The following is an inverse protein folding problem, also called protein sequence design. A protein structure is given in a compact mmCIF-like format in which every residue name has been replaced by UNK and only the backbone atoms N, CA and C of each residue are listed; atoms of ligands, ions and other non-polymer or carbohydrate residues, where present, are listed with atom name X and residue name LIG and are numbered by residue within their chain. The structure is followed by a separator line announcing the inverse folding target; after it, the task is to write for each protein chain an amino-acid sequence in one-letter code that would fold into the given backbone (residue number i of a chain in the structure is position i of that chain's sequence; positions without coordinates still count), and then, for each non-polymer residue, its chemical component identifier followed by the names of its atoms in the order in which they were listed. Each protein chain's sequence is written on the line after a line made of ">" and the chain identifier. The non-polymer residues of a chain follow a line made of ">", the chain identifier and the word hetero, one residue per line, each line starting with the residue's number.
data_IF_581668169240
#
_entry.id   IF_581668169240
#
_cell.length_a   1.000
_cell.length_b   1.000
_cell.length_c   1.000
_cell.angle_alpha   90.00
_cell.angle_beta   90.00
_cell.angle_gamma   90.00
#
_symmetry.space_group_name_H-M   'P 1'
#
loop_
_entity.id
_entity.type
_entity.pdbx_description
1 polymer ?
#
# COMPACT_ATOMS: atom_id res chain seq x y z
N UNK A 1 -11.90 19.78 -33.19
CA UNK A 1 -12.31 18.59 -33.62
C UNK A 1 -11.46 17.75 -32.17
N UNK A 2 -12.15 17.68 -31.08
CA UNK A 2 -11.58 16.93 -30.02
C UNK A 2 -11.11 15.64 -30.23
N UNK A 3 -9.94 14.89 -29.99
CA UNK A 3 -10.36 13.53 -29.90
C UNK A 3 -10.60 12.63 -28.93
N UNK A 4 -11.35 12.45 -28.06
CA UNK A 4 -11.69 11.37 -26.90
C UNK A 4 -10.62 10.69 -26.93
N UNK A 5 -9.66 10.75 -26.18
CA UNK A 5 -8.39 9.89 -25.23
C UNK A 5 -9.39 8.63 -24.54
N UNK A 6 -9.64 8.04 -25.07
CA UNK A 6 -10.23 6.57 -24.44
C UNK A 6 -9.15 5.87 -23.12
N UNK A 7 -9.57 5.76 -21.98
CA UNK A 7 -8.54 4.79 -21.07
C UNK A 7 -8.16 3.95 -21.83
N UNK A 8 -6.84 3.03 -21.13
CA UNK A 8 -6.82 2.17 -21.35
C UNK A 8 -7.68 0.90 -20.99
N UNK A 9 -8.48 0.48 -20.03
CA UNK A 9 -9.24 0.00 -20.08
C UNK A 9 -10.32 -0.16 -20.61
N UNK A 10 -11.00 0.65 -21.32
CA UNK A 10 -11.82 0.91 -22.34
C UNK A 10 -11.58 0.58 -23.79
N UNK A 11 -10.03 0.66 -23.68
CA UNK A 11 -9.50 0.02 -25.38
C UNK A 11 -9.56 -1.26 -25.02
N UNK A 12 -8.87 -2.07 -23.63
CA UNK A 12 -8.88 -3.22 -23.63
C UNK A 12 -10.54 -3.98 -23.68
N UNK A 13 -11.08 -3.18 -23.29
CA UNK A 13 -12.79 -4.15 -23.07
C UNK A 13 -13.73 -3.97 -24.49
N UNK A 14 -12.96 -2.76 -25.40
CA UNK A 14 -13.74 -2.84 -26.80
C UNK A 14 -12.92 -3.83 -27.62
N UNK A 15 -11.90 -4.04 -27.55
CA UNK A 15 -11.34 -5.43 -28.19
C UNK A 15 -11.69 -6.58 -28.03
N UNK A 16 -11.96 -7.01 -26.68
CA UNK A 16 -12.34 -8.56 -25.82
C UNK A 16 -13.88 -8.59 -26.67
N UNK A 17 -14.83 -7.62 -26.49
CA UNK A 17 -16.18 -7.26 -27.11
C UNK A 17 -16.24 -7.55 -27.93
N UNK A 18 -15.92 -7.27 -29.14
CA UNK A 18 -15.24 -7.32 -30.42
C UNK A 18 -15.16 -8.98 -30.80
N UNK A 19 -14.55 -9.46 -30.04
CA UNK A 19 -14.14 -11.27 -30.06
C UNK A 19 -15.12 -12.07 -29.52
N UNK A 20 -16.16 -11.54 -29.04
CA UNK A 20 -17.00 -12.25 -27.72
C UNK A 20 -16.70 -12.30 -26.25
N UNK A 21 -15.18 -11.64 -25.84
CA UNK A 21 -14.59 -12.55 -25.03
C UNK A 21 -15.22 -11.72 -24.23
N UNK A 22 -16.02 -11.75 -22.84
CA UNK A 22 -16.56 -10.71 -21.82
C UNK A 22 -15.32 -11.08 -20.94
N UNK A 23 -15.40 -9.72 -20.11
CA UNK A 23 -14.35 -9.43 -19.30
C UNK A 23 -14.77 -8.77 -17.73
N UNK A 24 -14.22 -8.81 -16.82
CA UNK A 24 -14.04 -7.62 -15.88
C UNK A 24 -12.91 -7.59 -15.55
N UNK A 25 -13.08 -6.29 -15.11
CA UNK A 25 -11.80 -5.23 -14.80
C UNK A 25 -11.39 -5.38 -13.36
N UNK A 26 -10.01 -5.93 -12.63
CA UNK A 26 -10.19 -6.24 -11.45
C UNK A 26 -8.87 -5.60 -11.00
N UNK A 27 -8.40 -6.06 -10.16
CA UNK A 27 -7.06 -5.50 -8.99
C UNK A 27 -7.98 -4.26 -8.86
N UNK A 28 -6.64 -2.64 -8.88
CA UNK A 28 -6.65 -1.15 -8.65
C UNK A 28 -7.58 -0.45 -9.50
N UNK A 29 -7.69 -0.72 -10.30
CA UNK A 29 -8.71 -0.11 -10.87
C UNK A 29 -10.44 -0.75 -10.52
N UNK A 30 -10.90 -1.29 -9.99
CA UNK A 30 -11.69 -2.18 -9.32
C UNK A 30 -11.90 -1.92 -8.05
N UNK A 31 -10.64 -1.31 -7.39
CA UNK A 31 -10.27 -0.99 -5.90
C UNK A 31 -10.66 0.37 -6.11
N UNK A 32 -10.79 0.96 -7.06
CA UNK A 32 -10.62 2.43 -7.41
C UNK A 32 -11.74 3.09 -7.64
N UNK A 33 -12.59 2.32 -7.91
CA UNK A 33 -14.12 2.64 -7.72
C UNK A 33 -15.01 2.16 -6.55
N UNK A 34 -13.98 1.20 -5.47
CA UNK A 34 -14.48 1.27 -4.11
C UNK A 34 -13.46 2.24 -3.28
N UNK A 35 -13.03 3.09 -4.20
CA UNK A 35 -11.93 4.16 -3.07
C UNK A 35 -10.28 3.27 -3.02
N UNK A 36 -10.03 3.11 -3.63
CA UNK A 36 -8.23 2.52 -3.17
C UNK A 36 -6.92 2.57 -4.54
N UNK A 37 -6.06 2.92 -4.86
CA UNK A 37 -4.97 2.78 -6.14
C UNK A 37 -3.71 2.35 -6.54
N UNK A 38 -3.19 1.61 -6.78
CA UNK A 38 -3.26 2.14 -8.71
C UNK A 38 -2.46 0.55 -9.72
N UNK A 39 -3.01 -0.16 -10.46
CA UNK A 39 -2.36 -0.47 -11.69
C UNK A 39 -3.74 -1.39 -12.55
N UNK A 40 -3.56 -1.70 -13.51
CA UNK A 40 -4.52 -2.31 -14.87
C UNK A 40 -4.75 -4.00 -15.02
N UNK A 41 -5.34 -4.35 -14.36
CA UNK A 41 -5.51 -6.25 -14.26
C UNK A 41 -6.98 -6.11 -14.82
N UNK A 42 -7.05 -7.27 -15.59
CA UNK A 42 -8.52 -7.65 -15.95
C UNK A 42 -8.73 -9.78 -15.57
N UNK A 43 -9.68 -9.77 -15.49
CA UNK A 43 -10.72 -10.84 -15.93
C UNK A 43 -11.20 -11.45 -16.53
N UNK A 44 -11.05 -12.89 -17.43
CA UNK A 44 -11.76 -13.59 -18.44
C UNK A 44 -12.16 -14.70 -17.73
N UNK A 45 -13.19 -15.59 -18.47
CA UNK A 45 -13.27 -16.87 -18.47
C UNK A 45 -12.31 -17.81 -18.48
N UNK A 46 -12.77 -18.59 -17.27
CA UNK A 46 -11.86 -20.00 -17.36
C UNK A 46 -11.43 -20.33 -18.79
N UNK A 47 -10.43 -20.50 -19.06
CA UNK A 47 -9.65 -21.11 -20.54
C UNK A 47 -9.67 -20.01 -21.67
N UNK A 48 -10.32 -18.89 -21.21
CA UNK A 48 -9.98 -17.66 -22.34
C UNK A 48 -8.72 -17.00 -22.36
N UNK A 49 -7.53 -17.13 -20.91
CA UNK A 49 -7.00 -16.12 -20.88
C UNK A 49 -5.91 -15.98 -21.81
N UNK A 50 -5.38 -17.23 -22.67
CA UNK A 50 -4.17 -17.18 -23.67
C UNK A 50 -5.39 -15.90 -24.92
N UNK A 51 -6.16 -17.00 -24.82
CA UNK A 51 -6.81 -16.23 -26.37
C UNK A 51 -7.07 -14.73 -26.33
N UNK A 52 -7.38 -14.70 -25.37
CA UNK A 52 -7.48 -13.07 -24.76
C UNK A 52 -6.30 -12.16 -25.11
N UNK A 53 -5.51 -12.50 -24.72
CA UNK A 53 -3.64 -12.53 -24.86
C UNK A 53 -3.49 -12.01 -25.90
N UNK A 54 -3.67 -13.20 -27.01
CA UNK A 54 -3.41 -13.51 -28.58
C UNK A 54 -4.48 -12.26 -29.26
N UNK A 55 -5.66 -12.61 -29.25
CA UNK A 55 -6.68 -11.01 -29.92
C UNK A 55 -6.27 -9.71 -29.39
N UNK A 56 -5.90 -9.59 -28.06
CA UNK A 56 -4.70 -8.24 -27.54
C UNK A 56 -3.85 -7.98 -28.54
N UNK A 57 -2.89 -8.93 -28.41
CA UNK A 57 -1.53 -8.51 -29.65
C UNK A 57 -1.95 -8.48 -31.06
N UNK A 58 -2.86 -8.97 -31.68
CA UNK A 58 -3.33 -9.33 -32.74
C UNK A 58 -4.01 -7.72 -32.92
N UNK A 59 -4.69 -6.88 -32.56
CA UNK A 59 -4.95 -5.46 -32.84
C UNK A 59 -3.48 -4.08 -33.17
N UNK A 60 -2.79 -5.08 -32.23
CA UNK A 60 -1.12 -4.20 -32.74
C UNK A 60 -0.92 -2.95 -31.47
N UNK A 61 -2.28 -2.86 -30.94
CA UNK A 61 -1.64 -2.64 -29.98
C UNK A 61 -0.82 -2.74 -28.77
N UNK A 62 -0.25 -4.13 -28.34
CA UNK A 62 -0.11 -4.90 -27.30
C UNK A 62 0.62 -5.92 -28.12
N UNK A 63 1.50 -6.19 -27.14
CA UNK A 63 2.57 -7.12 -27.07
C UNK A 63 3.14 -8.05 -25.75
N UNK A 64 3.72 -8.88 -25.84
CA UNK A 64 3.53 -9.96 -24.83
C UNK A 64 5.08 -8.96 -23.80
N UNK A 65 4.65 -9.72 -22.57
CA UNK A 65 5.90 -8.94 -21.92
C UNK A 65 6.31 -9.90 -20.52
N UNK A 66 7.25 -9.83 -20.55
CA UNK A 66 7.83 -10.68 -19.61
C UNK A 66 8.69 -9.27 -18.42
N UNK A 67 8.44 -9.77 -17.16
CA UNK A 67 9.03 -9.07 -15.92
C UNK A 67 10.48 -9.66 -15.38
N UNK A 68 11.74 -9.33 -15.93
CA UNK A 68 13.13 -9.46 -15.31
C UNK A 68 13.12 -8.79 -13.75
N UNK A 69 12.44 -8.40 -13.42
CA UNK A 69 11.74 -8.68 -12.09
C UNK A 69 11.96 -9.49 -10.94
N UNK A 70 12.43 -9.32 -9.81
CA UNK A 70 12.19 -10.29 -8.95
C UNK A 70 11.04 -10.62 -8.26
N UNK A 71 10.55 -12.07 -8.10
CA UNK A 71 9.15 -12.33 -7.99
C UNK A 71 8.91 -12.00 -6.21
N UNK A 72 8.34 -11.31 -5.90
CA UNK A 72 8.32 -11.10 -4.25
C UNK A 72 6.88 -11.40 -3.84
N UNK A 73 6.19 -11.33 -2.80
CA UNK A 73 5.22 -11.31 -2.18
C UNK A 73 3.71 -10.63 -2.76
N UNK A 74 4.36 -8.95 -3.60
CA UNK A 74 3.53 -8.50 -3.87
C UNK A 74 3.73 -8.69 -5.35
N UNK A 75 4.67 -9.72 -5.73
CA UNK A 75 4.03 -10.05 -7.51
C UNK A 75 3.83 -11.58 -7.73
N UNK A 76 3.86 -12.36 -7.27
CA UNK A 76 3.21 -13.78 -6.97
C UNK A 76 2.51 -14.48 -7.39
N UNK A 77 1.61 -13.11 -7.18
CA UNK A 77 -0.22 -13.64 -7.56
C UNK A 77 -0.52 -13.48 -9.22
N UNK A 78 1.00 -12.94 -9.67
CA UNK A 78 0.89 -12.30 -10.94
C UNK A 78 1.55 -13.46 -11.67
N UNK A 79 1.99 -14.75 -11.23
CA UNK A 79 2.94 -15.56 -11.74
C UNK A 79 2.07 -16.38 -12.79
N UNK A 80 2.14 -17.01 -13.95
CA UNK A 80 2.20 -17.80 -14.52
C UNK A 80 0.51 -17.26 -15.29
N UNK A 81 -0.35 -16.07 -15.24
CA UNK A 81 -0.76 -15.12 -16.17
C UNK A 81 -0.27 -14.55 -17.33
N UNK A 82 -0.40 -14.45 -18.51
CA UNK A 82 -0.51 -13.92 -19.47
C UNK A 82 -0.31 -12.34 -19.54
N UNK A 83 0.68 -11.46 -19.68
CA UNK A 83 0.97 -10.80 -19.20
C UNK A 83 1.42 -9.61 -20.80
N UNK A 84 1.12 -8.36 -20.91
CA UNK A 84 1.14 -7.82 -22.14
C UNK A 84 1.25 -6.71 -21.56
N UNK A 85 2.33 -5.28 -22.68
CA UNK A 85 2.70 -4.42 -22.67
C UNK A 85 1.72 -3.35 -23.68
N UNK A 86 1.67 -2.21 -23.59
CA UNK A 86 1.30 -1.39 -25.06
C UNK A 86 2.30 -1.16 -25.55
N UNK A 87 2.04 -1.16 -27.20
CA UNK A 87 2.95 -0.63 -28.18
C UNK A 87 3.27 0.51 -28.33
N UNK A 88 2.20 1.96 -27.44
CA UNK A 88 2.25 2.98 -27.42
C UNK A 88 3.79 3.78 -27.39
N UNK A 89 3.69 4.84 -27.48
CA UNK A 89 5.53 5.71 -27.58
C UNK A 89 6.37 5.30 -26.30
N UNK A 90 7.40 4.56 -26.51
CA UNK A 90 8.39 4.29 -25.87
C UNK A 90 8.13 5.90 -24.43
N UNK A 91 8.42 4.95 -23.12
CA UNK A 91 8.38 5.70 -22.00
C UNK A 91 6.95 6.10 -21.38
N UNK A 92 6.00 5.78 -22.24
CA UNK A 92 4.34 5.69 -21.88
C UNK A 92 3.65 4.65 -21.78
N UNK A 93 4.90 3.56 -21.65
CA UNK A 93 4.12 2.01 -21.89
C UNK A 93 3.33 1.80 -20.48
N UNK A 94 2.18 0.70 -20.93
CA UNK A 94 1.33 0.46 -19.59
C UNK A 94 1.57 -1.44 -19.81
N UNK A 95 1.37 -1.98 -18.66
CA UNK A 95 1.29 -3.27 -18.31
C UNK A 95 -0.08 -3.72 -18.31
N UNK A 96 -0.25 -4.60 -18.48
CA UNK A 96 -2.03 -5.39 -18.60
C UNK A 96 -1.67 -6.94 -18.21
N UNK A 97 -2.33 -7.69 -16.81
CA UNK A 97 -2.35 -8.75 -16.38
C UNK A 97 -3.50 -9.68 -16.75
N UNK A 98 -3.91 -10.53 -17.29
CA UNK A 98 -4.93 -11.44 -17.93
C UNK A 98 -4.88 -12.46 -16.94
N UNK A 99 -5.82 -12.43 -15.76
CA UNK A 99 -6.37 -13.63 -14.70
C UNK A 99 -7.98 -14.27 -15.61
N UNK A 100 -7.45 -15.42 -14.79
CA UNK A 100 -9.21 -16.21 -15.70
C UNK A 100 -10.17 -16.14 -14.36
N UNK A 101 -11.33 -15.81 -14.29
CA UNK A 101 -13.04 -15.18 -13.08
C UNK A 101 -12.42 -16.27 -11.96
N UNK A 102 -12.50 -17.59 -12.36
CA UNK A 102 -12.56 -18.39 -11.34
C UNK A 102 -11.49 -18.00 -10.14
N UNK A 103 -9.92 -17.50 -10.17
CA UNK A 103 -9.15 -17.32 -9.10
C UNK A 103 -9.78 -16.34 -8.19
N UNK A 104 -10.94 -15.43 -9.04
CA UNK A 104 -11.36 -14.05 -8.01
C UNK A 104 -12.58 -14.58 -7.94
N UNK A 105 -13.27 -15.27 -8.00
CA UNK A 105 -14.69 -15.84 -7.83
C UNK A 105 -15.62 -15.22 -8.54
N UNK A 106 -15.32 -14.95 -9.62
CA UNK A 106 -15.94 -14.17 -10.66
C UNK A 106 -17.04 -14.95 -11.59
N UNK A 107 -16.45 -16.09 -11.57
CA UNK A 107 -17.31 -16.75 -13.04
C UNK A 107 -18.85 -17.48 -12.46
N UNK A 108 -19.79 -17.57 -13.15
CA UNK A 108 -20.09 -16.68 -14.88
C UNK A 108 -19.95 -14.99 -14.45
N UNK A 109 -19.27 -14.38 -15.28
CA UNK A 109 -18.69 -12.85 -15.49
C UNK A 109 -20.25 -12.25 -15.34
N UNK A 110 -21.27 -12.76 -16.19
CA UNK A 110 -22.26 -11.91 -16.66
C UNK A 110 -22.79 -11.69 -15.33
N UNK A 111 -23.02 -12.61 -14.45
CA UNK A 111 -23.47 -12.35 -13.50
C UNK A 111 -23.18 -11.55 -12.04
N UNK A 112 -22.02 -11.66 -12.52
CA UNK A 112 -21.03 -11.18 -10.92
C UNK A 112 -20.23 -10.09 -11.47
N UNK A 113 -20.79 -9.29 -12.72
CA UNK A 113 -19.90 -8.09 -13.19
C UNK A 113 -21.45 -7.38 -12.93
N UNK A 114 -21.23 -5.54 -13.00
CA UNK A 114 -22.16 -4.42 -12.83
C UNK A 114 -22.49 -4.47 -14.16
N UNK A 115 -23.85 -4.25 -14.35
CA UNK A 115 -24.35 -3.91 -15.71
C UNK A 115 -23.95 -2.39 -15.70
N UNK A 116 -24.11 -1.78 -17.23
CA UNK A 116 -24.20 -0.27 -17.91
C UNK A 116 -24.97 -0.05 -17.27
N UNK A 117 -24.55 1.49 -16.55
CA UNK A 117 -25.53 1.89 -16.11
C UNK A 117 -25.64 3.51 -16.88
N UNK A 118 -27.06 4.04 -16.62
CA UNK A 118 -26.63 5.85 -16.64
C UNK A 118 -25.20 6.51 -15.80
N UNK A 119 -25.19 7.36 -16.28
CA UNK A 119 -23.93 8.44 -15.61
C UNK A 119 -24.35 9.20 -14.09
N UNK A 120 -25.56 8.43 -13.72
CA UNK A 120 -26.69 8.91 -12.56
C UNK A 120 -25.61 8.56 -11.58
N UNK A 121 -24.97 8.57 -10.88
CA UNK A 121 -23.93 7.97 -9.40
C UNK A 121 -22.83 8.68 -8.88
N UNK A 122 -22.73 8.50 -7.62
CA UNK A 122 -21.56 8.90 -7.11
C UNK A 122 -20.32 8.13 -6.83
N UNK A 123 -19.32 8.48 -7.38
CA UNK A 123 -18.20 7.93 -7.76
C UNK A 123 -16.76 7.85 -6.75
N UNK A 124 -15.83 7.10 -6.50
CA UNK A 124 -14.31 7.87 -5.96
C UNK A 124 -13.80 8.81 -6.81
N UNK A 125 -13.65 10.09 -6.62
CA UNK A 125 -12.67 10.71 -6.14
C UNK A 125 -11.52 10.38 -6.80
N UNK A 126 -10.85 8.82 -6.75
CA UNK A 126 -9.57 8.50 -6.87
C UNK A 126 -9.49 7.99 -8.43
N UNK A 127 -11.13 7.84 -8.85
CA UNK A 127 -11.47 7.68 -10.54
C UNK A 127 -11.77 8.91 -10.78
N UNK A 128 -11.56 10.51 -11.10
CA UNK A 128 -11.97 11.57 -11.73
C UNK A 128 -11.08 11.86 -12.72
N UNK A 129 -10.09 11.29 -12.83
CA UNK A 129 -9.79 11.20 -14.16
C UNK A 129 -9.75 10.87 -15.47
N UNK A 130 -10.94 9.36 -15.30
CA UNK A 130 -11.39 8.55 -15.56
C UNK A 130 -12.80 9.05 -16.32
N UNK A 131 -13.24 9.44 -17.57
CA UNK A 131 -14.58 9.85 -18.24
C UNK A 131 -15.58 9.48 -17.72
N UNK A 132 -16.80 9.54 -16.83
CA UNK A 132 -17.58 9.48 -15.84
C UNK A 132 -18.95 8.41 -17.12
N UNK A 133 -18.81 8.55 -18.49
CA UNK A 133 -19.20 8.27 -19.86
C UNK A 133 -18.40 6.66 -19.94
N UNK A 134 -17.36 6.45 -19.84
CA UNK A 134 -16.66 5.27 -19.47
C UNK A 134 -16.80 4.61 -18.68
N UNK A 135 -16.94 5.24 -17.11
CA UNK A 135 -16.83 4.20 -15.92
C UNK A 135 -18.48 3.67 -15.70
N UNK A 136 -19.35 4.02 -16.35
CA UNK A 136 -20.89 3.85 -16.44
C UNK A 136 -20.72 2.81 -17.07
N UNK A 137 -19.81 2.48 -18.31
CA UNK A 137 -19.66 0.92 -18.89
C UNK A 137 -18.50 0.25 -18.85
N UNK A 138 -17.76 0.65 -17.99
CA UNK A 138 -16.66 -0.18 -17.30
C UNK A 138 -17.38 -1.24 -16.96
N UNK A 139 -16.58 -2.60 -17.35
CA UNK A 139 -17.32 -4.11 -16.56
C UNK A 139 -16.18 -4.10 -15.42
N UNK A 140 -16.90 -3.83 -14.47
CA UNK A 140 -16.23 -3.37 -12.97
C UNK A 140 -17.22 -4.74 -12.17
N UNK A 141 -16.25 -5.67 -11.22
CA UNK A 141 -17.41 -6.52 -10.48
C UNK A 141 -18.29 -5.80 -9.07
N UNK A 142 -19.13 -6.57 -9.03
CA UNK A 142 -19.93 -6.45 -8.03
C UNK A 142 -19.53 -6.65 -6.71
N UNK A 143 -19.34 -5.56 -5.55
CA UNK A 143 -18.65 -5.85 -4.31
C UNK A 143 -18.82 -7.44 -3.24
N UNK A 144 -19.70 -7.86 -3.32
CA UNK A 144 -20.00 -9.19 -2.66
C UNK A 144 -19.47 -10.07 -3.27
N UNK A 145 -19.33 -10.62 -4.81
CA UNK A 145 -18.57 -11.76 -4.95
C UNK A 145 -16.70 -11.33 -4.88
N UNK A 146 -16.77 -10.28 -5.80
CA UNK A 146 -14.98 -9.62 -5.40
C UNK A 146 -14.85 -9.82 -4.21
N UNK A 147 -15.29 -9.78 -3.17
CA UNK A 147 -14.75 -9.22 -2.26
C UNK A 147 -14.62 -10.96 -1.36
N UNK A 148 -15.79 -11.77 -1.80
CA UNK A 148 -15.34 -12.94 -1.09
C UNK A 148 -14.53 -13.52 -2.22
N UNK A 149 -14.54 -13.47 -3.37
CA UNK A 149 -13.24 -14.15 -4.36
C UNK A 149 -12.02 -13.63 -3.68
N UNK A 150 -11.76 -12.48 -3.36
CA UNK A 150 -10.53 -11.96 -2.72
C UNK A 150 -10.04 -12.78 -1.22
N UNK A 151 -10.85 -13.25 -0.65
CA UNK A 151 -10.96 -13.73 0.81
C UNK A 151 -10.87 -15.11 0.68
N UNK A 152 -11.37 -15.56 -0.38
CA UNK A 152 -11.76 -17.45 -0.78
C UNK A 152 -9.91 -17.72 -1.34
N UNK A 153 -9.55 -16.31 -2.05
CA UNK A 153 -7.86 -16.55 -3.07
C UNK A 153 -6.96 -16.33 -1.81
N UNK A 154 -7.21 -15.56 -0.76
CA UNK A 154 -6.22 -15.10 0.00
C UNK A 154 -5.89 -16.93 1.22
N UNK A 155 -7.44 -17.35 1.81
CA UNK A 155 -8.06 -18.25 2.46
C UNK A 155 -6.93 -19.84 2.05
N UNK A 156 -7.25 -19.55 0.49
CA UNK A 156 -6.59 -21.13 -0.17
C UNK A 156 -5.37 -20.84 -0.85
N UNK A 157 -4.63 -19.51 -0.93
CA UNK A 157 -2.73 -19.63 -1.36
C UNK A 157 -1.89 -18.46 -0.66
N UNK A 158 -2.73 -17.57 0.54
CA UNK A 158 -2.26 -17.12 1.41
C UNK A 158 -1.74 -15.86 0.41
N UNK A 159 -2.44 -15.51 -0.53
CA UNK A 159 -1.89 -14.04 -1.61
C UNK A 159 -2.19 -12.99 -0.32
N UNK A 160 -0.87 -12.16 -0.43
CA UNK A 160 -0.96 -11.38 0.71
C UNK A 160 -1.66 -9.78 -0.25
N UNK A 161 -1.87 -9.63 -1.60
CA UNK A 161 -2.72 -9.10 -2.32
C UNK A 161 -3.66 -8.94 -2.29
N UNK A 162 -4.23 -10.52 -1.90
CA UNK A 162 -5.77 -10.45 -1.67
C UNK A 162 -6.29 -10.21 -0.55
N UNK A 163 -5.99 -10.33 0.71
CA UNK A 163 -5.46 -9.90 2.05
C UNK A 163 -5.54 -8.36 1.76
N UNK A 164 -4.73 -7.72 1.46
CA UNK A 164 -4.73 -6.19 1.75
C UNK A 164 -6.01 -5.82 0.90
N UNK A 165 -6.61 -6.21 -0.65
CA UNK A 165 -8.21 -5.86 -1.35
C UNK A 165 -9.04 -6.17 -0.60
N UNK A 166 -8.68 -6.70 0.15
CA UNK A 166 -10.13 -7.64 1.33
C UNK A 166 -10.43 -6.36 2.55
N UNK A 167 -9.04 -5.86 3.86
CA UNK A 167 -8.96 -4.96 4.20
C UNK A 167 -9.45 -3.40 3.73
N UNK A 168 -8.40 -3.37 2.57
CA UNK A 168 -9.13 -1.94 1.94
C UNK A 168 -10.25 -1.77 1.60
N UNK A 169 -11.13 -2.67 0.84
CA UNK A 169 -12.34 -2.97 0.63
C UNK A 169 -13.83 -2.62 2.15
N UNK A 170 -13.29 -3.67 2.85
CA UNK A 170 -13.83 -2.89 4.07
C UNK A 170 -13.77 -1.56 5.13
N UNK A 171 -12.60 -0.99 4.75
CA UNK A 171 -12.61 -0.28 5.00
C UNK A 171 -13.07 1.22 4.42
N UNK A 172 -12.69 1.09 3.06
CA UNK A 172 -13.15 2.15 2.15
C UNK A 172 -14.51 2.36 1.78
N UNK A 173 -15.57 1.26 1.88
CA UNK A 173 -16.67 0.96 1.58
C UNK A 173 -17.40 0.82 3.18
N UNK A 174 -16.58 1.30 4.37
CA UNK A 174 -17.29 0.97 5.58
C UNK A 174 -18.32 -0.06 5.72
N UNK A 175 -17.74 -1.41 5.40
CA UNK A 175 -18.51 -2.33 5.59
C UNK A 175 -18.73 -2.77 7.13
N UNK A 176 -20.06 -3.27 7.17
CA UNK A 176 -20.23 -3.33 8.67
C UNK A 176 -20.76 -5.21 9.14
N UNK A 177 -21.18 -5.50 10.20
CA UNK A 177 -21.53 -6.85 9.97
C UNK A 177 -23.13 -7.38 9.64
N UNK A 178 -23.93 -6.39 9.97
CA UNK A 178 -25.26 -6.52 8.83
C UNK A 178 -24.76 -6.74 7.55
N UNK A 179 -23.92 -5.81 6.48
CA UNK A 179 -23.64 -5.96 5.48
C UNK A 179 -22.76 -7.29 5.20
N UNK A 180 -22.37 -7.66 5.95
CA UNK A 180 -21.76 -9.33 5.98
C UNK A 180 -23.25 -10.60 5.93
N UNK A 181 -23.85 -10.05 6.75
CA UNK A 181 -24.90 -11.30 6.87
C UNK A 181 -25.96 -11.02 5.99
N UNK A 182 -26.41 -9.53 5.49
CA UNK A 182 -26.88 -9.69 4.11
C UNK A 182 -26.72 -9.94 3.19
N UNK A 183 -25.16 -9.68 2.95
CA UNK A 183 -24.36 -9.41 1.11
C UNK A 183 -23.81 -11.31 1.28
N UNK A 184 -23.49 -11.34 2.01
CA UNK A 184 -22.77 -12.51 1.80
C UNK A 184 -23.31 -14.19 2.67
N UNK A 185 -24.88 -13.98 3.21
CA UNK A 185 -25.06 -15.33 3.77
C UNK A 185 -25.02 -17.07 2.83
N UNK A 186 -24.99 -16.58 1.83
CA UNK A 186 -24.75 -18.11 0.81
C UNK A 186 -23.49 -18.45 0.66
N UNK A 187 -22.18 -17.38 1.19
CA UNK A 187 -21.09 -17.65 0.98
C UNK A 187 -20.15 -18.73 2.18
N UNK A 188 -19.16 -19.74 2.08
CA UNK A 188 -18.37 -20.20 3.40
C UNK A 188 -18.32 -19.80 4.27
N UNK A 189 -18.78 -20.48 5.42
CA UNK A 189 -18.71 -19.46 6.90
C UNK A 189 -17.13 -18.52 6.81
N UNK A 190 -15.99 -19.77 6.65
CA UNK A 190 -14.66 -19.26 6.82
C UNK A 190 -14.60 -17.65 6.15
N UNK A 191 -14.89 -17.86 4.94
CA UNK A 191 -14.91 -16.17 4.34
C UNK A 191 -15.68 -14.94 5.08
N UNK A 192 -17.09 -15.41 5.27
CA UNK A 192 -17.75 -14.59 6.58
C UNK A 192 -16.77 -13.97 7.70
N UNK A 193 -16.24 -14.84 8.34
CA UNK A 193 -15.19 -14.97 9.80
C UNK A 193 -14.37 -14.51 9.55
N UNK A 194 -13.42 -14.46 8.40
CA UNK A 194 -12.33 -13.64 8.12
C UNK A 194 -13.13 -11.75 8.03
N UNK A 195 -13.76 -11.53 6.98
CA UNK A 195 -14.50 -10.35 6.72
C UNK A 195 -15.06 -9.83 8.18
N UNK A 196 -15.82 -10.33 9.02
CA UNK A 196 -15.43 -10.03 10.30
C UNK A 196 -15.03 -9.52 11.34
N UNK A 197 -14.12 -10.62 10.96
CA UNK A 197 -12.36 -9.79 11.94
C UNK A 197 -12.21 -8.89 11.68
N UNK A 198 -11.79 -8.83 10.42
CA UNK A 198 -11.78 -7.02 9.85
C UNK A 198 -12.61 -6.13 10.57
N UNK A 199 -13.56 -6.83 9.61
CA UNK A 199 -14.79 -5.45 10.54
C UNK A 199 -14.23 -5.18 11.79
N UNK A 200 -14.64 -5.93 13.03
CA UNK A 200 -14.31 -5.64 14.48
C UNK A 200 -12.58 -5.54 14.69
N UNK A 201 -11.63 -5.14 13.65
CA UNK A 201 -10.60 -4.89 13.59
C UNK A 201 -10.33 -3.32 13.38
N UNK A 202 -11.61 -2.90 12.79
CA UNK A 202 -11.71 -1.58 12.26
C UNK A 202 -10.90 -0.57 13.00
N UNK A 203 -11.36 -0.61 13.82
CA UNK A 203 -10.88 0.70 14.69
C UNK A 203 -9.38 0.95 15.19
N UNK A 204 -9.23 -0.22 15.36
CA UNK A 204 -7.43 -0.45 14.96
C UNK A 204 -6.64 -0.35 13.86
N UNK A 205 -7.12 0.16 12.90
CA UNK A 205 -6.53 0.28 11.28
C UNK A 205 -6.75 2.03 11.07
N UNK A 206 -7.34 2.70 12.06
CA UNK A 206 -7.73 4.43 11.60
C UNK A 206 -6.45 5.14 12.32
N UNK A 207 -5.79 5.94 11.37
CA UNK A 207 -4.75 6.50 12.21
C UNK A 207 -4.97 7.74 13.26
N UNK A 208 -4.62 7.36 14.34
CA UNK A 208 -4.66 8.42 15.45
C UNK A 208 -3.59 9.70 15.66
N UNK A 209 -3.25 9.64 14.54
CA UNK A 209 -1.65 10.71 14.67
C UNK A 209 -2.37 12.12 13.64
N UNK A 210 -3.85 12.48 12.99
CA UNK A 210 -3.86 13.62 12.28
C UNK A 210 -5.55 13.85 13.22
N UNK A 211 -6.01 14.70 13.50
CA UNK A 211 -7.32 14.88 14.13
C UNK A 211 -8.82 14.43 12.98
N UNK A 212 -8.57 13.57 11.88
CA UNK A 212 -9.34 13.08 10.89
C UNK A 212 -9.47 13.94 10.18
N UNK A 213 -8.55 15.00 10.30
CA UNK A 213 -8.59 16.57 9.29
C UNK A 213 -8.17 16.57 7.93
N UNK A 214 -6.96 15.76 7.86
CA UNK A 214 -6.16 15.40 6.58
C UNK A 214 -6.20 14.26 6.33
N UNK A 215 -7.47 13.68 5.56
CA UNK A 215 -7.48 12.92 4.83
C UNK A 215 -6.36 12.53 3.85
N UNK A 216 -5.39 11.38 3.67
CA UNK A 216 -4.40 11.07 2.91
C UNK A 216 -5.07 10.65 1.12
N UNK A 217 -6.00 11.25 0.68
CA UNK A 217 -6.61 10.87 0.01
C UNK A 217 -5.68 11.68 -1.45
N UNK A 218 -5.19 11.25 -2.89
CA UNK A 218 -4.69 11.56 -3.47
C UNK A 218 -5.54 11.82 -4.83
N UNK A 219 -5.25 12.84 -5.74
CA UNK A 219 -6.82 13.50 -7.04
C UNK A 219 -6.40 12.98 -8.18
N UNK A 220 -4.75 12.25 -7.98
CA UNK A 220 -5.13 12.16 -9.96
C UNK A 220 -3.13 11.10 -9.66
N UNK A 221 -3.39 10.30 -11.08
CA UNK A 221 -1.94 9.61 -11.55
C UNK A 221 -0.29 10.45 -11.38
N UNK A 222 -0.69 12.00 -11.59
CA UNK A 222 0.61 12.55 -11.18
C UNK A 222 1.38 12.78 -10.29
N UNK A 223 0.29 12.30 -8.89
CA UNK A 223 0.43 12.60 -7.63
C UNK A 223 0.82 11.45 -7.26
N UNK A 224 0.00 9.80 -7.48
CA UNK A 224 0.72 9.03 -7.26
C UNK A 224 1.96 8.73 -7.61
N UNK A 225 2.83 9.41 -8.32
CA UNK A 225 4.07 8.72 -9.07
C UNK A 225 4.88 8.52 -7.65
N UNK A 226 5.64 7.74 -7.61
CA UNK A 226 6.80 7.21 -6.96
C UNK A 226 7.67 8.31 -7.10
N UNK A 227 8.16 8.97 -8.21
CA UNK A 227 8.81 10.32 -8.28
C UNK A 227 8.77 11.42 -7.67
N UNK A 228 7.50 11.54 -7.28
CA UNK A 228 7.14 12.69 -6.29
C UNK A 228 7.66 12.18 -4.75
N UNK A 229 7.28 11.24 -4.25
CA UNK A 229 7.90 11.13 -3.05
C UNK A 229 9.61 11.36 -3.35
N UNK A 230 10.24 10.66 -4.34
CA UNK A 230 11.36 10.70 -4.46
C UNK A 230 11.81 12.51 -4.56
N UNK A 231 10.87 13.47 -5.09
CA UNK A 231 11.03 14.83 -4.84
C UNK A 231 10.93 15.49 -3.67
N UNK A 232 10.01 14.96 -2.71
CA UNK A 232 9.93 15.22 -1.84
C UNK A 232 11.17 14.87 -0.57
N UNK A 233 11.50 13.26 -0.87
CA UNK A 233 12.79 13.30 -0.14
C UNK A 233 14.10 13.92 -0.40
N UNK A 234 13.79 13.79 -1.62
CA UNK A 234 15.68 15.05 -2.33
C UNK A 234 15.52 16.47 -1.36
N UNK A 235 14.27 17.25 -1.19
CA UNK A 235 14.04 18.21 -0.95
C UNK A 235 14.40 18.57 0.90
N UNK A 236 13.89 17.42 1.70
CA UNK A 236 13.61 17.01 2.57
C UNK A 236 15.78 17.04 3.52
N UNK A 237 15.88 16.30 2.25
CA UNK A 237 17.64 16.15 2.45
C UNK A 237 18.41 17.57 2.30
N UNK A 238 18.30 18.19 1.45
CA UNK A 238 18.41 19.45 0.95
C UNK A 238 18.35 20.29 2.40
N UNK A 239 17.39 20.25 2.90
CA UNK A 239 16.64 21.49 4.07
C UNK A 239 17.47 20.87 5.15
N UNK A 240 17.62 19.47 5.25
CA UNK A 240 18.17 19.43 6.55
C UNK A 240 19.55 18.98 6.95
N UNK A 241 20.33 18.51 5.51
CA UNK A 241 22.08 18.81 5.37
C UNK A 241 22.32 19.98 5.44
N UNK A 242 21.79 21.16 5.57
CA UNK A 242 21.80 22.63 5.39
C UNK A 242 22.19 23.18 7.29
N UNK A 243 21.68 22.09 7.60
CA UNK A 243 21.57 22.31 9.23
C UNK A 243 22.06 21.21 9.78
N UNK A 244 23.17 20.54 9.03
CA UNK A 244 23.67 18.97 9.73
C UNK A 244 22.76 18.38 10.53
N UNK A 245 21.30 18.33 10.66
CA UNK A 245 20.25 17.53 11.06
C UNK A 245 20.32 15.93 10.32
N UNK A 246 20.56 15.25 11.08
CA UNK A 246 20.47 13.82 11.14
C UNK A 246 19.00 13.33 11.26
N UNK A 247 18.65 12.19 9.83
CA UNK A 247 17.23 11.71 9.65
C UNK A 247 17.63 10.36 8.64
N UNK A 248 16.45 10.08 9.15
CA UNK A 248 16.48 8.59 8.26
C UNK A 248 14.92 7.74 8.20
N UNK A 249 14.69 7.93 6.66
CA UNK A 249 13.06 7.64 6.31
C UNK A 249 12.73 6.24 6.56
N UNK A 250 11.99 6.09 6.62
CA UNK A 250 11.14 4.40 7.24
C UNK A 250 10.16 4.46 6.36
N UNK A 251 9.33 3.35 6.83
CA UNK A 251 7.66 3.31 6.82
C UNK A 251 7.63 2.80 5.30
N UNK A 252 6.68 3.21 4.82
CA UNK A 252 6.27 2.97 3.34
C UNK A 252 7.12 3.05 2.48
N UNK A 253 7.31 4.21 2.38
CA UNK A 253 8.57 5.34 1.23
C UNK A 253 9.65 4.34 1.24
N UNK A 254 10.05 4.33 2.92
CA UNK A 254 11.57 3.11 2.02
C UNK A 254 11.07 1.81 2.05
N UNK A 255 10.12 1.08 2.20
CA UNK A 255 9.93 -0.47 1.98
C UNK A 255 10.19 -0.27 0.77
N UNK A 256 9.71 0.57 -0.40
CA UNK A 256 9.50 0.48 -2.02
C UNK A 256 10.90 0.59 -2.62
N UNK A 257 11.71 1.70 -1.78
CA UNK A 257 13.23 1.85 -2.21
C UNK A 257 13.94 0.73 -1.45
N UNK A 258 13.56 -0.38 -0.92
CA UNK A 258 14.23 -1.45 -0.78
C UNK A 258 13.19 -2.68 -1.44
N UNK A 259 12.76 -2.69 -2.47
CA UNK A 259 12.28 -3.39 -2.99
C UNK A 259 10.95 -4.12 -2.89
N UNK A 260 10.57 -3.40 -2.13
CA UNK A 260 8.65 -3.29 -2.22
C UNK A 260 7.84 -3.06 -3.27
N UNK A 261 6.50 -3.52 -3.70
CA UNK A 261 5.74 -3.05 -4.32
C UNK A 261 4.81 -2.62 -4.34
N UNK A 262 4.19 -2.20 -2.91
CA UNK A 262 2.98 -1.66 -2.16
C UNK A 262 3.16 0.12 -2.82
N UNK A 263 1.56 0.42 -3.27
CA UNK A 263 1.59 1.80 -2.87
C UNK A 263 2.23 2.76 -1.52
N UNK A 264 2.74 3.71 -1.70
CA UNK A 264 2.29 4.41 -0.49
C UNK A 264 2.35 5.91 -0.73
N UNK A 265 1.94 7.06 0.21
CA UNK A 265 1.11 8.34 0.23
C UNK A 265 1.97 9.32 0.60
N UNK A 266 3.17 8.72 1.30
CA UNK A 266 3.33 9.64 2.36
C UNK A 266 4.85 9.48 2.54
N UNK A 267 6.01 10.36 3.34
CA UNK A 267 7.05 9.89 3.83
C UNK A 267 7.16 10.00 5.52
N UNK A 268 7.04 8.87 5.76
CA UNK A 268 7.48 8.47 7.53
C UNK A 268 9.19 8.67 7.76
N UNK A 269 9.45 9.78 8.09
CA UNK A 269 10.99 9.87 8.93
C UNK A 269 11.47 10.25 9.94
N UNK A 270 12.63 9.62 10.80
CA UNK A 270 12.63 9.87 12.03
C UNK A 270 14.03 10.71 11.97
N UNK A 271 13.88 11.62 12.97
CA UNK A 271 15.07 13.05 12.72
C UNK A 271 15.46 13.44 13.90
N UNK A 272 16.92 13.75 13.83
CA UNK A 272 17.76 14.42 15.25
C UNK A 272 17.42 15.94 15.68
N UNK A 273 15.96 15.88 15.73
CA UNK A 273 15.45 17.80 15.90
C UNK A 273 14.60 17.70 16.68
N UNK A 274 14.47 18.83 17.46
CA UNK A 274 13.10 19.01 18.56
C UNK A 274 11.73 19.46 16.93
N UNK A 275 10.56 19.81 17.73
CA UNK A 275 9.40 20.13 16.77
C UNK A 275 9.72 21.52 16.48
N UNK A 276 10.02 22.32 17.25
CA UNK A 276 10.50 23.71 17.26
C UNK A 276 11.30 24.18 16.24
N UNK A 277 12.53 23.11 16.24
CA UNK A 277 13.57 23.36 15.25
C UNK A 277 13.29 23.31 13.63
N UNK A 278 12.16 21.85 14.20
CA UNK A 278 12.31 21.48 12.18
C UNK A 278 11.11 22.48 11.65
N UNK A 279 9.98 22.75 12.57
CA UNK A 279 9.01 23.83 12.31
C UNK A 279 10.08 24.81 11.48
N UNK A 280 11.28 25.64 12.42
CA UNK A 280 11.90 26.96 11.72
C UNK A 280 12.79 26.17 10.47
N UNK A 281 12.90 25.04 10.22
CA UNK A 281 14.16 24.81 8.92
C UNK A 281 12.78 24.61 7.78
N UNK A 282 11.94 23.88 8.06
CA UNK A 282 10.57 23.49 6.76
C UNK A 282 9.47 24.24 6.42
N UNK A 283 8.99 25.46 7.76
CA UNK A 283 7.54 25.67 7.16
C UNK A 283 8.47 26.80 6.56
N UNK A 284 6.98 27.19 5.26
CA UNK A 284 7.56 27.92 4.46
C UNK A 284 8.42 28.01 3.68
N UNK A 285 8.83 27.43 3.50
CA UNK A 285 10.57 26.85 3.43
C UNK A 285 10.31 25.47 2.14
N UNK A 286 11.44 25.23 1.34
CA UNK A 286 11.75 24.34 0.29
C UNK A 286 10.46 23.94 -0.44
N UNK A 287 9.61 24.25 -0.57
CA UNK A 287 7.78 23.62 -0.64
C UNK A 287 6.91 23.40 0.25
N UNK A 288 7.76 22.98 1.66
CA UNK A 288 7.16 22.43 2.94
C UNK A 288 6.43 23.44 3.35
N UNK A 289 5.05 23.25 4.40
CA UNK A 289 4.38 23.98 4.72
C UNK A 289 3.64 23.06 5.82
N UNK A 290 4.00 23.78 7.33
CA UNK A 290 3.38 22.79 8.43
C UNK A 290 1.93 22.63 9.01
N UNK A 291 1.28 21.41 8.83
CA UNK A 291 -0.07 21.07 9.36
C UNK A 291 0.74 21.09 11.17
N UNK A 292 -0.72 21.95 11.47
CA UNK A 292 -1.07 22.18 12.85
C UNK A 292 -1.44 21.03 13.71
N UNK A 293 -0.45 20.71 14.90
CA UNK A 293 -1.09 19.92 15.81
C UNK A 293 0.08 19.96 16.80
N UNK A 294 -0.65 19.26 18.27
CA UNK A 294 0.16 19.34 19.56
C UNK A 294 0.72 18.72 19.99
N UNK A 295 1.24 17.46 19.46
CA UNK A 295 2.42 16.37 20.05
C UNK A 295 3.72 17.33 19.84
N UNK A 296 4.73 17.00 20.88
CA UNK A 296 6.43 17.15 20.47
C UNK A 296 6.99 16.23 20.02
N UNK A 297 6.79 14.98 20.02
CA UNK A 297 7.48 13.87 19.51
C UNK A 297 7.40 13.76 17.80
N UNK A 298 6.38 14.71 17.34
CA UNK A 298 5.84 14.14 15.93
C UNK A 298 5.65 15.61 14.97
N UNK A 299 5.26 15.88 13.74
CA UNK A 299 5.22 16.94 13.04
C UNK A 299 4.69 16.66 11.83
N UNK A 300 3.88 16.52 10.94
CA UNK A 300 3.66 16.64 9.58
C UNK A 300 3.99 17.89 8.99
N UNK A 301 4.42 17.73 7.57
CA UNK A 301 4.32 18.90 6.76
C UNK A 301 3.38 18.36 5.18
N UNK A 302 3.16 19.23 4.64
CA UNK A 302 2.64 19.40 2.98
C UNK A 302 3.85 19.73 2.19
N UNK A 303 4.05 18.75 1.33
CA UNK A 303 5.47 19.40 0.78
C UNK A 303 4.76 19.51 -1.19
N UNK A 304 5.21 20.64 -1.71
CA UNK A 304 4.59 20.93 -2.99
C UNK A 304 6.06 21.57 -3.51
N UNK A 305 6.47 21.35 -4.64
CA UNK A 305 6.78 22.45 -5.29
C UNK A 305 6.26 23.40 -6.45
N UNK A 306 4.84 23.26 -6.44
CA UNK A 306 3.91 23.67 -6.93
C UNK A 306 3.72 24.76 -6.47
N UNK A 307 3.73 26.68 -6.94
CA UNK A 307 3.27 27.85 -5.93
C UNK A 307 1.84 27.54 -5.35
N UNK A 308 1.08 26.87 -6.15
CA UNK A 308 -1.03 27.05 -5.71
C UNK A 308 -1.10 25.32 -4.64
N UNK A 309 0.01 24.90 -4.53
CA UNK A 309 0.38 23.91 -3.34
C UNK A 309 -0.79 22.62 -3.95
N UNK A 310 -1.05 22.59 -4.98
CA UNK A 310 -1.54 21.40 -5.77
C UNK A 310 -0.49 19.85 -5.83
N UNK A 311 -1.35 18.80 -5.84
CA UNK A 311 -0.28 17.32 -5.67
C UNK A 311 0.89 17.39 -4.63
N UNK A 312 0.69 17.79 -3.12
CA UNK A 312 1.15 17.97 -2.34
C UNK A 312 1.77 16.67 -1.45
N UNK A 313 2.86 16.13 -1.29
CA UNK A 313 3.14 14.79 -0.48
C UNK A 313 3.05 15.29 0.79
N UNK A 314 2.51 14.03 1.74
CA UNK A 314 2.53 14.26 3.13
C UNK A 314 3.69 13.90 3.87
N UNK A 315 4.56 14.63 4.21
CA UNK A 315 5.92 14.35 5.16
C UNK A 315 5.39 13.90 6.31
N UNK A 316 5.82 12.97 7.28
CA UNK A 316 5.82 12.98 8.82
C UNK A 316 6.79 12.88 9.47
N UNK A 317 7.10 13.88 9.94
CA UNK A 317 8.37 13.75 11.15
C UNK A 317 8.52 13.10 12.55
N UNK A 318 9.15 12.40 12.68
CA UNK A 318 8.96 12.08 14.31
C UNK A 318 10.32 11.88 14.66
N UNK A 319 10.03 13.28 15.49
CA UNK A 319 11.11 14.17 16.40
C UNK A 319 11.70 13.43 17.42
N UNK A 320 13.47 13.33 17.26
CA UNK A 320 14.00 12.31 18.60
C UNK A 320 14.20 13.32 19.88
N UNK A 321 14.35 14.73 19.42
CA UNK A 321 14.41 15.36 20.69
C UNK A 321 13.08 16.15 20.77
N UNK A 322 12.28 15.28 22.58
CA UNK A 322 11.16 15.56 23.29
C UNK A 322 10.93 15.06 24.52
N UNK A 323 10.62 16.23 25.27
CA UNK A 323 9.95 15.91 26.73
C UNK A 323 9.75 14.24 27.10
N UNK A 324 10.56 13.47 27.55
CA UNK A 324 10.59 12.21 27.66
C UNK A 324 11.43 11.16 26.94
N UNK A 325 12.20 12.02 25.66
CA UNK A 325 12.79 10.64 24.79
C UNK A 325 13.85 10.14 25.46
N UNK A 326 13.60 8.56 25.30
CA UNK A 326 14.36 7.31 25.70
C UNK A 326 15.30 7.01 24.93
N UNK A 327 15.28 7.47 23.52
CA UNK A 327 15.98 6.63 22.93
C UNK A 327 17.06 7.58 21.55
N UNK A 328 17.86 7.31 21.40
CA UNK A 328 18.35 8.32 20.46
C UNK A 328 19.23 7.69 18.99
N UNK A 329 19.07 8.41 17.76
CA UNK A 329 19.53 7.85 16.42
C UNK A 329 21.08 8.02 16.67
N UNK A 330 22.20 8.49 17.35
CA UNK A 330 23.01 8.97 17.47
C UNK A 330 24.13 8.07 17.09
N UNK A 331 23.77 6.51 17.15
CA UNK A 331 24.46 5.83 16.68
C UNK A 331 24.36 4.85 15.56
N UNK A 332 23.02 5.32 15.00
CA UNK A 332 22.55 4.84 13.82
C UNK A 332 23.34 4.99 12.05
N UNK A 333 23.60 3.90 11.58
CA UNK A 333 24.64 3.96 10.07
C UNK A 333 23.35 4.20 9.50
N UNK A 334 23.03 5.50 9.03
CA UNK A 334 21.96 5.87 8.12
C UNK A 334 22.71 5.66 6.72
N UNK A 335 21.81 4.86 5.82
CA UNK A 335 21.71 4.82 4.51
C UNK A 335 21.93 6.02 3.63
N UNK A 336 22.57 6.07 2.97
CA UNK A 336 22.51 7.64 2.11
C UNK A 336 22.43 6.92 0.88
N UNK A 337 21.17 6.95 0.01
CA UNK A 337 20.80 6.40 -1.27
C UNK A 337 20.57 7.55 -2.72
N UNK A 338 21.19 7.12 -3.74
CA UNK A 338 20.78 7.81 -4.69
C UNK A 338 19.38 7.89 -5.07
N UNK A 339 18.63 8.62 -5.02
CA UNK A 339 17.09 8.58 -6.09
C UNK A 339 16.76 9.60 -7.45
N UNK A 340 15.67 9.64 -7.76
CA UNK A 340 15.63 10.31 -9.10
C UNK A 340 13.81 10.97 -8.66
N UNK A 341 13.72 11.86 -8.60
CA UNK A 341 12.86 12.96 -8.85
C UNK A 341 12.34 13.26 -10.09
N UNK A 342 10.81 13.94 -9.81
CA UNK A 342 10.20 13.53 -11.68
C UNK A 342 11.02 15.25 -11.65
N UNK A 343 10.64 16.48 -10.45
CA UNK A 343 10.97 17.97 -10.94
C UNK A 343 12.52 17.79 -10.38
N UNK A 344 13.02 17.38 -9.07
CA UNK A 344 14.41 17.48 -8.43
C UNK A 344 15.22 17.05 -9.29
N UNK A 345 14.87 16.00 -10.38
CA UNK A 345 16.33 15.51 -11.11
C UNK A 345 16.53 14.81 -10.21
N UNK A 346 18.09 13.91 -10.42
CA UNK A 346 18.49 12.89 -9.62
C UNK A 346 19.14 13.90 -8.47
N UNK A 347 19.06 13.25 -7.15
CA UNK A 347 19.51 13.09 -5.67
C UNK A 347 19.64 12.31 -5.02
N UNK A 348 19.81 13.09 -3.38
CA UNK A 348 20.21 11.59 -2.31
C UNK A 348 19.23 11.93 -1.40
N UNK A 349 18.79 10.73 -0.75
CA UNK A 349 18.18 11.15 0.42
C UNK A 349 18.71 10.09 1.24
N UNK A 350 17.98 10.07 2.77
CA UNK A 350 18.61 9.15 3.83
C UNK A 350 17.50 7.82 4.47
N UNK A 351 17.69 7.05 4.54
CA UNK A 351 16.91 5.88 4.91
C UNK A 351 17.73 5.46 6.14
N UNK A 352 16.93 4.69 7.15
CA UNK A 352 17.34 3.63 7.73
C UNK A 352 17.89 2.52 7.55
N UNK A 353 18.71 1.73 8.03
CA UNK A 353 19.41 0.05 7.58
C UNK A 353 17.65 -0.63 7.25
N UNK A 354 18.20 -1.65 6.99
CA UNK A 354 17.09 -2.55 6.73
C UNK A 354 16.46 -3.16 8.07
N UNK A 355 17.02 -3.60 9.04
CA UNK A 355 16.63 -4.18 10.49
C UNK A 355 16.22 -3.19 11.51
N UNK A 356 16.23 -1.78 10.93
CA UNK A 356 15.53 -0.46 11.53
C UNK A 356 14.07 -0.46 11.07
N UNK A 357 13.94 -0.71 9.10
CA UNK A 357 12.94 -0.66 9.06
C UNK A 357 11.82 -1.85 9.44
N UNK A 358 12.94 -3.21 9.49
CA UNK A 358 11.91 -4.10 9.86
C UNK A 358 11.47 -4.12 11.44
N UNK A 359 11.92 -3.57 12.70
CA UNK A 359 11.86 -2.99 13.70
C UNK A 359 10.38 -2.43 13.42
N UNK A 360 10.65 -0.89 12.95
CA UNK A 360 9.30 -0.33 12.76
C UNK A 360 8.40 -1.33 12.55
N UNK A 361 7.66 -1.92 11.19
CA UNK A 361 7.21 -2.65 10.78
C UNK A 361 6.77 -3.83 11.52
N UNK A 362 7.36 -4.15 12.49
CA UNK A 362 7.29 -5.27 13.68
C UNK A 362 6.31 -4.62 14.87
N UNK A 363 6.77 -3.47 15.14
CA UNK A 363 6.38 -2.17 15.55
C UNK A 363 4.65 -2.22 15.42
N UNK A 364 4.64 -1.85 13.88
CA UNK A 364 3.24 -1.25 13.62
C UNK A 364 2.60 -2.79 13.48
N UNK A 365 2.76 -3.97 12.89
CA UNK A 365 1.66 -5.18 13.17
C UNK A 365 1.98 -5.53 14.64
N UNK A 366 2.47 -5.42 15.54
CA UNK A 366 1.48 -5.65 16.69
C UNK A 366 1.35 -4.62 17.25
N UNK A 367 0.92 -3.42 17.01
CA UNK A 367 0.44 -2.15 17.45
C UNK A 367 -0.98 -1.99 16.56
N UNK A 368 -0.95 -2.13 15.31
CA UNK A 368 -2.34 -1.84 14.56
C UNK A 368 -2.76 -3.32 13.71
N UNK A 369 -4.17 -2.95 13.45
CA UNK A 369 -4.10 -4.31 12.56
C UNK A 369 -4.11 -3.91 11.00
N UNK A 370 -3.16 -3.42 10.65
CA UNK A 370 -3.15 -3.29 9.02
C UNK A 370 -2.29 -4.31 8.16
N UNK A 371 -3.24 -4.80 7.76
CA UNK A 371 -2.15 -6.62 7.14
C UNK A 371 -0.87 -6.19 6.16
N UNK A 372 -0.59 -5.45 5.51
CA UNK A 372 -0.04 -4.85 4.95
C UNK A 372 1.65 -4.48 5.52
N UNK A 373 1.54 -4.64 6.69
CA UNK A 373 2.96 -4.27 7.56
C UNK A 373 3.14 -5.87 8.03
N UNK A 374 2.75 -6.93 7.94
CA UNK A 374 2.88 -8.43 7.75
C UNK A 374 3.40 -8.83 6.29
N UNK A 375 3.24 -8.04 5.09
CA UNK A 375 3.84 -8.30 4.03
C UNK A 375 5.04 -7.83 3.78
N UNK A 376 5.02 -6.49 4.25
CA UNK A 376 6.14 -5.95 4.58
C UNK A 376 7.39 -6.16 5.24
N UNK A 377 7.29 -7.29 6.61
CA UNK A 377 7.74 -8.30 7.54
C UNK A 377 8.44 -9.46 6.18
N UNK A 378 7.69 -9.90 5.79
CA UNK A 378 7.77 -11.09 4.64
C UNK A 378 8.63 -10.56 3.46
N UNK A 379 8.49 -9.53 2.87
CA UNK A 379 9.41 -9.16 2.38
C UNK A 379 10.75 -8.91 2.35
N UNK A 380 10.57 -8.16 3.65
CA UNK A 380 12.15 -7.43 4.14
C UNK A 380 12.72 -9.16 4.66
N UNK A 381 12.25 -9.98 5.37
CA UNK A 381 12.77 -11.39 5.50
C UNK A 381 13.43 -11.84 4.93
N UNK A 382 12.79 -11.93 3.34
CA UNK A 382 12.98 -12.72 2.28
C UNK A 382 14.15 -12.33 1.46
N UNK A 383 14.33 -10.62 1.51
CA UNK A 383 15.54 -10.10 1.01
C UNK A 383 16.34 -10.02 1.61
N UNK A 384 16.30 -9.80 2.89
CA UNK A 384 17.62 -9.42 3.49
C UNK A 384 17.71 -10.23 5.19
N UNK A 385 16.69 -11.52 5.29
CA UNK A 385 16.98 -12.10 6.28
C UNK A 385 18.43 -12.45 6.85
N UNK A 386 19.52 -12.65 6.22
CA UNK A 386 20.63 -12.86 6.66
C UNK A 386 21.56 -12.04 7.59
N UNK A 387 20.86 -10.56 6.98
CA UNK A 387 21.08 -9.11 8.15
C UNK A 387 19.96 -9.14 9.41
N UNK A 388 19.07 -9.72 9.13
CA UNK A 388 17.97 -9.42 10.11
C UNK A 388 18.11 -10.36 11.03
N UNK A 389 18.57 -11.85 10.36
CA UNK A 389 19.14 -12.64 11.40
C UNK A 389 20.21 -12.32 12.34
N UNK A 390 20.84 -11.80 11.77
CA UNK A 390 22.12 -11.59 12.40
C UNK A 390 22.21 -10.56 13.54
N UNK A 391 21.07 -10.02 13.29
CA UNK A 391 20.44 -8.80 14.94
C UNK A 391 19.18 -9.06 15.51
N UNK A 392 18.63 -10.41 14.96
CA UNK A 392 17.37 -10.78 15.54
C UNK A 392 17.21 -10.72 17.12
N UNK A 393 18.28 -10.47 17.91
CA UNK A 393 18.90 -10.36 19.17
C UNK A 393 18.08 -8.93 19.56
N UNK A 394 17.97 -8.00 19.14
CA UNK A 394 17.62 -6.40 18.78
C UNK A 394 16.08 -6.52 18.76
N UNK A 395 15.68 -7.59 18.62
CA UNK A 395 13.81 -7.45 18.48
C UNK A 395 13.38 -7.81 19.95
N UNK A 396 12.37 -6.51 19.76
CA UNK A 396 11.29 -6.79 20.86
C UNK A 396 10.54 -8.24 20.97
N UNK A 397 10.54 -8.81 21.82
CA UNK A 397 9.67 -10.13 22.18
C UNK A 397 8.56 -9.88 22.40
N UNK A 398 7.96 -8.80 23.27
CA UNK A 398 6.96 -8.40 22.99
C UNK A 398 5.67 -7.48 21.74
N UNK A 399 6.51 -7.26 20.86
CA UNK A 399 6.50 -6.84 19.59
C UNK A 399 6.37 -7.88 18.92
N UNK A 400 6.92 -9.21 19.09
CA UNK A 400 6.80 -10.63 18.37
C UNK A 400 5.90 -11.35 18.95
N UNK A 401 5.69 -11.91 20.15
CA UNK A 401 4.54 -12.16 20.32
C UNK A 401 2.84 -11.34 20.09
N UNK A 402 2.60 -10.47 20.26
CA UNK A 402 1.66 -9.19 20.04
C UNK A 402 1.60 -9.54 18.06
N UNK A 403 2.57 -9.63 17.49
CA UNK A 403 2.28 -9.72 15.98
C UNK A 403 1.94 -11.25 15.55
N UNK A 404 2.57 -12.00 16.13
CA UNK A 404 1.95 -13.25 16.16
C UNK A 404 0.69 -13.89 16.51
N UNK A 405 0.23 -13.08 18.04
CA UNK A 405 -1.24 -13.16 18.53
C UNK A 405 -2.13 -12.68 17.19
N UNK A 406 -1.63 -11.15 16.52
CA UNK A 406 -2.20 -10.92 15.74
C UNK A 406 -2.22 -11.55 14.30
N UNK A 407 -0.99 -11.97 13.75
CA UNK A 407 -1.38 -12.74 12.80
C UNK A 407 -0.25 -14.17 12.62
N UNK A 408 -0.98 -15.30 12.59
CA UNK A 408 -0.20 -16.55 13.40
C UNK A 408 0.66 -16.78 12.07
N UNK A 409 0.37 -16.56 10.86
CA UNK A 409 1.48 -16.68 10.08
C UNK A 409 2.77 -16.03 9.69
N UNK A 410 2.97 -14.90 10.51
CA UNK A 410 4.44 -14.75 11.04
C UNK A 410 5.40 -15.45 12.10
N UNK A 411 4.63 -16.70 12.84
CA UNK A 411 4.99 -17.11 13.40
C UNK A 411 6.73 -18.57 12.79
N UNK A 412 6.19 -18.63 11.28
CA UNK A 412 7.67 -19.41 10.92
C UNK A 412 8.60 -18.43 10.40
N UNK A 413 8.32 -17.20 10.10
CA UNK A 413 9.10 -15.68 9.94
C UNK A 413 9.81 -16.17 10.80
N UNK A 414 9.60 -15.97 12.14
CA UNK A 414 9.94 -15.13 13.45
C UNK A 414 11.21 -16.90 14.00
N UNK A 415 10.67 -17.84 13.52
CA UNK A 415 11.92 -19.26 13.78
C UNK A 415 13.02 -18.80 12.56
N UNK A 416 12.41 -18.62 11.60
CA UNK A 416 13.51 -18.20 10.60
C UNK A 416 14.86 -17.51 10.73
N UNK A 417 14.36 -16.39 11.38
CA UNK A 417 15.29 -15.77 12.23
C UNK A 417 15.77 -15.95 13.10
N UNK A 418 15.01 -17.31 13.48
CA UNK A 418 16.00 -17.38 15.15
C UNK A 418 15.51 -16.73 16.38
N UNK A 419 14.48 -16.16 16.07
CA UNK A 419 14.09 -15.55 17.60
C UNK A 419 13.15 -16.83 18.29
N UNK A 420 13.67 -16.52 19.87
CA UNK A 420 12.49 -17.40 20.90
C UNK A 420 11.28 -16.98 21.08
N UNK A 421 10.46 -17.85 19.28
CA UNK A 421 9.11 -17.60 19.84
C UNK A 421 8.55 -17.99 20.92
N UNK A 422 8.60 -19.37 21.59
CA UNK A 422 7.84 -19.77 22.27
C UNK A 422 8.45 -18.38 23.82
N UNK A 423 8.98 -17.72 24.00
CA UNK A 423 9.48 -16.28 24.90
C UNK A 423 8.10 -15.74 24.50
N UNK A 424 8.70 -15.35 23.68
CA UNK A 424 7.77 -14.46 22.78
C UNK A 424 6.08 -14.22 23.20
N UNK A 425 5.73 -15.55 22.92
CA UNK A 425 4.23 -16.32 22.93
C UNK A 425 3.96 -16.26 24.31
N UNK A 426 4.71 -16.39 25.42
CA UNK A 426 4.75 -16.32 26.81
C UNK A 426 4.44 -15.09 27.32
N UNK A 427 5.31 -14.11 26.69
CA UNK A 427 5.33 -12.39 27.67
C UNK A 427 4.12 -11.45 27.03
N UNK A 428 3.27 -12.05 26.02
CA UNK A 428 2.25 -11.60 25.48
C UNK A 428 0.69 -12.45 25.43
N UNK A 429 0.75 -13.70 26.17
CA UNK A 429 -0.09 -15.00 26.58
C UNK A 429 -1.83 -13.84 26.97
N UNK A 430 -1.44 -13.14 27.74
CA UNK A 430 -2.49 -12.35 28.43
C UNK A 430 -2.81 -11.05 27.84
N UNK A 431 -1.93 -10.73 26.93
CA UNK A 431 -2.18 -9.26 26.09
C UNK A 431 -3.80 -9.44 25.11
N UNK A 432 -4.32 -8.28 25.56
CA UNK A 432 -5.51 -8.56 24.85
C UNK A 432 -5.34 -7.39 23.22
N UNK A 433 -5.75 -7.81 22.09
CA UNK A 433 -4.78 -7.45 21.62
C UNK A 433 -6.27 -6.06 20.65
N UNK A 434 -6.95 -6.23 21.21
CA UNK A 434 -8.32 -5.29 20.98
C UNK A 434 -8.73 -4.01 22.37
N UNK A 435 -7.44 -4.75 23.18
CA UNK A 435 -7.64 -3.42 24.23
C UNK A 435 -6.09 -3.03 24.50
N UNK A 436 -5.29 -2.94 23.42
CA UNK A 436 -3.89 -2.44 23.17
C UNK A 436 -3.86 -0.85 23.82
N UNK A 437 -3.03 -0.06 24.23
CA UNK A 437 -3.04 1.53 24.62
C UNK A 437 -2.45 1.86 23.63
N UNK A 438 -3.79 3.25 23.06
CA UNK A 438 -3.42 4.23 22.30
C UNK A 438 -1.98 4.51 22.13
N UNK A 439 -1.45 5.05 20.95
CA UNK A 439 0.09 5.68 20.51
C UNK A 439 0.66 6.69 21.55
N UNK A 440 1.55 6.54 22.05
CA UNK A 440 1.68 7.50 23.26
C UNK A 440 3.02 8.15 22.31
N UNK A 441 3.28 9.57 22.88
CA UNK A 441 4.72 10.23 22.54
C UNK A 441 5.63 8.78 22.66
N UNK A 442 6.51 9.21 21.61
CA UNK A 442 7.74 8.42 21.81
C UNK A 442 7.76 6.99 21.16
N UNK A 443 6.56 6.25 20.73
CA UNK A 443 6.30 4.79 20.70
C UNK A 443 6.75 4.28 19.25
N UNK A 444 7.08 5.18 18.55
CA UNK A 444 7.37 5.05 17.06
C UNK A 444 9.22 5.24 17.39
N UNK A 445 9.55 5.92 18.22
CA UNK A 445 11.03 6.44 18.52
C UNK A 445 11.69 5.01 19.44
N UNK A 446 10.68 4.30 19.50
CA UNK A 446 10.68 3.13 20.92
C UNK A 446 10.54 2.21 19.79
N UNK A 447 9.38 1.35 19.10
CA UNK A 447 9.33 1.13 17.87
C UNK A 447 10.67 0.72 16.72
N UNK A 448 11.17 2.00 16.71
CA UNK A 448 12.55 1.96 16.01
C UNK A 448 14.01 1.61 16.38
N UNK A 449 14.14 2.03 17.70
CA UNK A 449 15.53 2.47 18.32
C UNK A 449 15.96 1.29 19.77
N UNK A 450 14.41 1.17 20.50
CA UNK A 450 14.72 0.60 21.64
C UNK A 450 15.56 -1.27 21.11
#
# INVERSE_FOLDING_TARGET
>A
MGQLSMTLATVVSRILGEYGIPLCIIGELALNYYNVPRDLEVCVPKGSSIIAASMLCLSGFFQPFDTKEAINNYTEYKRGFPRLITTLLEGKQRSIIIFTANVYGLEPLEQKTLQSRGVDGSFSKEIADVPLEEIATLPLPRLAPFLAGLATKFILTQDDNAMIAVEQLVDGMNLDESWVDSQLADYPQAVRDMITGLINGKQSRIDYFSDNQVTCFIRDETEAAHDRLNDAAIALNRAFSERNIAFGIFGGYAINIFGGYRVTKDIDCIASVTKNEVIKVLDGRHGFEAVPQSRQDYVAFLWSNQPNKSNSVLVEIFCELFPGAEHSMASLPLQSMAIRGAALGDGTSNFLPTFYLFKGKLRAAATRAKYHDTADLRLLEGTYGDEIKSLCKGLNLNYVGLAIKRYPELERLFERLGVDVPKAKEVTKDADLGNLPPPAPGDVQRGLLA
#
